data_IF_957052261136
#
_entry.id   IF_957052261136
#
_cell.length_a   1.000
_cell.length_b   1.000
_cell.length_c   1.000
_cell.angle_alpha   90.00
_cell.angle_beta   90.00
_cell.angle_gamma   90.00
#
_symmetry.space_group_name_H-M   'P 1'
#
loop_
_entity.id
_entity.type
_entity.pdbx_description
1 polymer ?
#
# COMPACT_ATOMS: atom_id res chain seq x y z
N UNK A 1 -96.86 0.40 22.53
CA UNK A 1 -95.14 0.74 22.98
C UNK A 1 -94.63 2.10 21.77
N UNK A 2 -93.89 3.12 22.18
CA UNK A 2 -94.24 3.60 21.18
C UNK A 2 -93.10 3.46 20.18
N UNK A 3 -93.42 3.52 18.66
CA UNK A 3 -92.70 3.69 17.67
C UNK A 3 -91.45 4.05 17.47
N UNK A 4 -91.25 5.13 18.73
CA UNK A 4 -90.13 6.08 18.62
C UNK A 4 -89.20 5.28 19.47
N UNK A 5 -89.27 4.74 20.26
CA UNK A 5 -88.62 3.80 21.38
C UNK A 5 -87.61 2.83 20.41
N UNK A 6 -88.34 2.11 19.60
CA UNK A 6 -87.52 1.19 19.00
C UNK A 6 -86.34 1.89 18.26
N UNK A 7 -86.91 3.10 17.23
CA UNK A 7 -85.69 3.71 16.33
C UNK A 7 -84.64 3.87 17.11
N UNK A 8 -84.52 4.56 18.42
CA UNK A 8 -83.99 5.20 19.29
C UNK A 8 -82.65 3.90 19.78
N UNK A 9 -83.38 2.64 19.97
CA UNK A 9 -82.60 2.32 20.64
C UNK A 9 -81.42 1.42 19.38
N UNK A 10 -82.48 1.51 18.01
CA UNK A 10 -81.22 0.95 16.74
C UNK A 10 -80.10 1.96 16.58
N UNK A 11 -80.85 3.36 16.64
CA UNK A 11 -79.66 3.93 16.29
C UNK A 11 -78.41 4.15 17.36
N UNK A 12 -78.74 3.85 18.07
CA UNK A 12 -77.86 3.59 19.89
C UNK A 12 -77.33 2.48 19.30
N UNK A 13 -77.59 1.44 18.80
CA UNK A 13 -76.76 0.00 18.26
C UNK A 13 -76.16 0.55 17.02
N UNK A 14 -76.55 1.43 16.37
CA UNK A 14 -75.53 1.30 14.96
C UNK A 14 -74.16 2.24 15.33
N UNK A 15 -74.97 3.54 16.32
CA UNK A 15 -73.71 4.56 16.47
C UNK A 15 -72.35 3.82 17.22
N UNK A 16 -72.90 2.86 18.48
CA UNK A 16 -71.62 2.19 19.03
C UNK A 16 -71.03 1.39 18.50
N UNK A 17 -71.64 0.61 17.28
CA UNK A 17 -70.90 -0.43 16.62
C UNK A 17 -70.09 0.55 15.62
N UNK A 18 -70.70 1.36 15.33
CA UNK A 18 -69.29 2.33 14.42
C UNK A 18 -68.49 3.05 14.99
N UNK A 19 -69.03 3.43 16.44
CA UNK A 19 -67.75 3.61 17.75
C UNK A 19 -66.46 2.44 17.36
N UNK A 20 -67.19 1.50 18.14
CA UNK A 20 -65.94 -0.01 18.13
C UNK A 20 -65.34 0.12 16.66
N UNK A 21 -65.79 0.12 15.74
CA UNK A 21 -65.14 -0.17 14.16
C UNK A 21 -64.33 1.00 14.10
N UNK A 22 -64.64 2.34 14.62
CA UNK A 22 -63.86 2.81 14.00
C UNK A 22 -62.32 3.59 14.54
N UNK A 23 -62.42 2.68 16.44
CA UNK A 23 -61.56 2.49 17.20
C UNK A 23 -60.88 1.25 16.87
N UNK A 24 -61.10 0.15 16.24
CA UNK A 24 -60.72 -0.88 16.30
C UNK A 24 -59.73 -0.37 15.06
N UNK A 25 -60.14 0.17 13.63
CA UNK A 25 -59.27 0.66 12.83
C UNK A 25 -58.28 1.65 13.12
N UNK A 26 -58.39 3.03 14.04
CA UNK A 26 -57.52 3.81 14.25
C UNK A 26 -56.11 3.20 15.08
N UNK A 27 -56.71 2.14 16.12
CA UNK A 27 -55.56 1.12 16.71
C UNK A 27 -54.66 0.01 15.70
N UNK A 28 -55.21 -0.56 14.83
CA UNK A 28 -54.64 -1.40 14.17
C UNK A 28 -54.13 -0.34 13.23
N UNK A 29 -54.42 0.71 12.30
CA UNK A 29 -53.72 1.98 11.71
C UNK A 29 -52.18 2.55 12.94
N UNK A 30 -52.91 2.93 13.79
CA UNK A 30 -51.46 3.51 14.92
C UNK A 30 -50.62 1.83 15.46
N UNK A 31 -50.92 0.69 15.49
CA UNK A 31 -49.82 -0.50 15.29
C UNK A 31 -49.22 -0.10 14.27
N UNK A 32 -49.79 -0.71 12.79
CA UNK A 32 -49.18 -0.75 11.91
C UNK A 32 -47.89 0.24 11.31
N UNK A 33 -48.39 1.41 12.03
CA UNK A 33 -47.56 2.82 12.13
C UNK A 33 -46.04 2.42 12.87
N UNK A 34 -46.29 2.38 13.86
CA UNK A 34 -45.27 2.27 14.47
C UNK A 34 -44.61 0.76 14.76
N UNK A 35 -44.82 -0.07 14.02
CA UNK A 35 -44.07 -1.00 13.51
C UNK A 35 -43.23 -0.98 12.37
N UNK A 36 -44.02 -0.12 11.13
CA UNK A 36 -43.51 0.26 10.30
C UNK A 36 -42.00 1.59 10.56
N UNK A 37 -42.64 2.19 11.40
CA UNK A 37 -41.75 3.55 11.78
C UNK A 37 -40.23 2.53 12.85
N UNK A 38 -40.52 1.37 13.72
CA UNK A 38 -39.73 0.45 14.15
C UNK A 38 -38.52 -0.13 13.19
N UNK A 39 -39.19 -0.95 12.08
CA UNK A 39 -38.47 -1.57 10.57
C UNK A 39 -38.03 -0.41 10.15
N UNK A 40 -38.13 0.37 9.93
CA UNK A 40 -37.61 1.86 9.14
C UNK A 40 -36.53 2.55 9.67
N UNK A 41 -36.82 2.38 10.99
CA UNK A 41 -35.21 3.16 11.91
C UNK A 41 -34.25 1.82 11.74
N UNK A 42 -34.90 0.98 12.38
CA UNK A 42 -33.50 -0.18 12.54
C UNK A 42 -33.01 -0.84 10.51
N UNK A 43 -33.73 -0.59 9.84
CA UNK A 43 -32.88 -0.46 8.31
C UNK A 43 -31.90 0.78 7.93
N UNK A 44 -32.77 1.98 8.48
CA UNK A 44 -31.39 2.72 8.75
C UNK A 44 -30.14 3.13 9.46
N UNK A 45 -30.51 2.34 10.31
CA UNK A 45 -29.27 2.21 11.64
C UNK A 45 -28.73 1.03 10.93
N UNK A 46 -28.81 -0.07 10.62
CA UNK A 46 -28.22 -1.43 9.83
C UNK A 46 -27.58 -0.49 8.42
N UNK A 47 -28.22 0.26 7.49
CA UNK A 47 -27.80 1.16 6.49
C UNK A 47 -26.29 1.49 7.06
N UNK A 48 -26.70 2.46 7.97
CA UNK A 48 -25.39 3.51 8.23
C UNK A 48 -24.27 2.84 9.15
N UNK A 49 -24.46 1.71 9.71
CA UNK A 49 -23.92 0.98 9.92
C UNK A 49 -22.85 -0.27 8.99
N UNK A 50 -23.97 -0.74 8.12
CA UNK A 50 -22.95 -1.14 6.71
C UNK A 50 -22.04 0.05 6.05
N UNK A 51 -22.54 1.24 5.49
CA UNK A 51 -22.00 2.28 4.88
C UNK A 51 -20.19 2.10 5.90
N UNK A 52 -21.19 2.76 7.19
CA UNK A 52 -19.18 3.08 7.96
C UNK A 52 -18.37 1.92 8.07
N UNK A 53 -18.75 0.82 8.13
CA UNK A 53 -17.88 -0.61 7.97
C UNK A 53 -17.60 -0.73 6.85
N UNK A 54 -17.98 -0.36 5.38
CA UNK A 54 -17.31 -0.41 4.29
C UNK A 54 -16.26 0.76 3.88
N UNK A 55 -16.80 1.70 4.30
CA UNK A 55 -15.88 3.24 4.63
C UNK A 55 -14.86 2.69 4.93
N UNK A 56 -14.92 1.96 6.54
CA UNK A 56 -13.51 1.96 7.43
C UNK A 56 -12.74 1.08 6.39
N UNK A 57 -13.36 -0.23 5.62
CA UNK A 57 -12.37 -1.04 5.02
C UNK A 57 -11.85 -0.23 3.97
N UNK A 58 -12.37 0.43 2.93
CA UNK A 58 -11.64 1.43 1.96
C UNK A 58 -10.76 2.29 2.78
N UNK A 59 -11.26 2.79 3.80
CA UNK A 59 -9.61 3.46 4.40
C UNK A 59 -8.71 2.75 4.46
N UNK A 60 -8.94 1.69 5.14
CA UNK A 60 -7.82 0.67 5.84
C UNK A 60 -6.88 -0.06 4.27
N UNK A 61 -7.81 -0.07 3.75
CA UNK A 61 -6.47 -0.58 2.21
C UNK A 61 -6.08 0.41 1.56
N UNK A 62 -6.96 1.85 1.73
CA UNK A 62 -6.16 2.76 1.12
C UNK A 62 -4.74 2.79 1.79
N UNK A 63 -4.81 2.96 2.93
CA UNK A 63 -3.68 3.16 4.27
C UNK A 63 -2.65 2.24 3.98
N UNK A 64 -3.37 1.27 3.86
CA UNK A 64 -2.05 -0.42 3.21
C UNK A 64 -1.37 -0.10 2.43
N UNK A 65 -1.76 0.34 1.04
CA UNK A 65 -1.61 0.32 -0.21
C UNK A 65 -0.43 1.49 -0.27
N UNK A 66 -1.11 3.01 0.34
CA UNK A 66 0.32 3.86 0.91
C UNK A 66 1.33 3.52 1.32
N UNK A 67 1.41 3.13 2.74
CA UNK A 67 2.15 2.75 3.18
C UNK A 67 3.23 1.43 2.44
N UNK A 68 2.51 0.95 1.50
CA UNK A 68 3.15 -0.16 1.01
C UNK A 68 4.15 0.64 -0.13
N UNK A 69 3.58 2.22 -0.77
CA UNK A 69 4.58 2.76 -1.95
C UNK A 69 5.02 3.80 -1.12
N UNK A 70 4.92 4.11 -0.03
CA UNK A 70 5.78 5.04 0.42
C UNK A 70 7.35 4.09 1.29
N UNK A 71 7.00 3.14 1.73
CA UNK A 71 8.02 1.90 1.58
C UNK A 71 8.63 1.90 0.42
N UNK A 72 8.31 1.10 -0.39
CA UNK A 72 8.45 0.97 -1.48
C UNK A 72 9.68 2.43 -2.17
N UNK A 73 8.73 3.40 -1.95
CA UNK A 73 10.09 4.47 -2.82
C UNK A 73 11.12 4.99 -2.08
N UNK A 74 11.14 5.07 -0.30
CA UNK A 74 12.17 4.90 0.58
C UNK A 74 13.44 3.78 0.37
N UNK A 75 13.00 2.62 0.04
CA UNK A 75 13.54 1.30 -0.22
C UNK A 75 14.60 1.64 -1.36
N UNK A 76 13.78 2.18 -2.33
CA UNK A 76 14.49 3.05 -3.49
C UNK A 76 15.34 4.10 -3.49
N UNK A 77 15.03 5.17 -2.56
CA UNK A 77 15.76 6.13 -2.48
C UNK A 77 17.18 5.36 -2.10
N UNK A 78 17.03 4.61 -0.55
CA UNK A 78 18.19 3.99 -0.08
C UNK A 78 19.35 3.35 -1.14
N UNK A 79 18.52 2.27 -1.79
CA UNK A 79 19.06 2.29 -3.19
C UNK A 79 19.76 2.47 -3.97
N UNK A 80 19.73 3.82 -4.60
CA UNK A 80 20.03 4.49 -5.37
C UNK A 80 21.36 5.22 -4.74
N UNK A 81 20.70 6.17 -3.61
CA UNK A 81 22.02 6.62 -2.39
C UNK A 81 23.33 5.71 -2.15
N UNK A 82 22.65 4.35 -1.92
CA UNK A 82 23.97 3.59 -1.92
C UNK A 82 25.08 3.28 -3.15
N UNK A 83 24.06 2.70 -4.19
CA UNK A 83 24.75 2.90 -5.87
C UNK A 83 25.93 3.91 -6.04
N UNK A 84 25.20 5.09 -5.64
CA UNK A 84 26.01 6.38 -6.08
C UNK A 84 27.20 6.45 -5.26
N UNK A 85 26.97 5.95 -3.94
CA UNK A 85 28.29 6.21 -2.92
C UNK A 85 29.25 4.60 -2.93
N UNK A 86 28.77 3.91 -3.59
CA UNK A 86 29.47 2.71 -4.65
C UNK A 86 30.31 3.19 -5.38
N UNK A 87 29.48 3.97 -6.57
CA UNK A 87 30.14 4.05 -8.22
C UNK A 87 31.10 5.27 -7.28
N UNK A 88 31.02 6.03 -6.30
CA UNK A 88 32.08 7.64 -5.76
C UNK A 88 33.52 6.63 -5.02
N UNK A 89 32.80 5.84 -4.57
CA UNK A 89 34.03 4.67 -3.77
C UNK A 89 35.12 4.14 -4.75
N UNK A 90 34.55 3.55 -5.87
CA UNK A 90 35.10 3.07 -7.03
C UNK A 90 35.92 3.60 -7.55
N UNK A 91 35.83 4.94 -7.64
CA UNK A 91 36.19 5.87 -8.59
C UNK A 91 37.65 6.34 -7.99
N UNK A 92 37.35 6.82 -6.34
CA UNK A 92 38.42 7.06 -5.75
C UNK A 92 39.39 6.09 -5.56
N UNK A 93 39.21 4.61 -5.14
CA UNK A 93 40.22 3.76 -5.41
C UNK A 93 40.51 3.57 -6.60
N UNK A 94 40.39 4.16 -7.80
CA UNK A 94 40.87 4.10 -9.05
C UNK A 94 42.08 5.30 -8.88
N UNK A 95 41.69 6.05 -8.51
CA UNK A 95 42.22 7.52 -8.65
C UNK A 95 43.92 7.44 -7.77
N UNK A 96 42.92 6.45 -6.40
CA UNK A 96 44.49 6.84 -5.83
C UNK A 96 45.27 5.45 -6.15
N UNK A 97 44.48 4.70 -6.41
CA UNK A 97 45.35 3.25 -7.48
C UNK A 97 46.29 4.09 -8.07
N UNK A 98 45.59 4.88 -9.44
CA UNK A 98 46.86 5.82 -10.33
C UNK A 98 47.82 6.22 -9.57
N UNK A 99 47.58 7.10 -8.69
CA UNK A 99 48.66 7.75 -7.46
C UNK A 99 49.53 7.03 -7.40
N UNK A 100 49.28 6.16 -6.87
CA UNK A 100 50.24 5.01 -6.35
C UNK A 100 51.02 4.59 -7.46
N UNK A 101 50.29 3.66 -8.71
CA UNK A 101 51.08 3.72 -9.62
C UNK A 101 52.29 4.84 -10.25
N UNK A 102 51.68 5.79 -10.13
CA UNK A 102 52.86 6.93 -10.74
C UNK A 102 53.87 6.99 -10.05
N UNK A 103 53.61 7.01 -8.58
CA UNK A 103 54.75 7.49 -7.40
C UNK A 103 55.70 6.36 -7.49
N UNK A 104 55.02 4.86 -7.64
CA UNK A 104 56.22 3.90 -7.85
C UNK A 104 56.34 3.97 -9.08
N UNK A 105 55.96 4.59 -10.10
CA UNK A 105 56.77 4.24 -11.59
C UNK A 105 58.22 5.22 -11.89
N UNK A 106 58.70 5.50 -11.16
CA UNK A 106 59.99 5.92 -10.87
C UNK A 106 61.22 4.86 -11.04
N UNK A 107 61.58 4.83 -12.28
CA UNK A 107 62.45 3.58 -12.68
C UNK A 107 63.83 4.14 -12.14
N UNK A 108 64.13 2.77 -11.13
CA UNK A 108 65.70 2.42 -10.37
C UNK A 108 66.63 2.99 -11.62
N UNK A 109 68.35 2.85 -11.38
CA UNK A 109 68.61 3.35 -12.03
C UNK A 109 69.36 1.81 -12.65
N UNK A 110 69.15 0.35 -12.18
CA UNK A 110 68.65 -0.63 -12.37
C UNK A 110 67.96 -1.04 -14.05
N UNK A 111 68.86 -1.00 -15.02
CA UNK A 111 67.95 -1.52 -16.01
C UNK A 111 67.50 -3.12 -16.04
N UNK A 112 68.65 -4.12 -15.50
CA UNK A 112 68.56 -5.34 -15.33
C UNK A 112 67.06 -5.82 -14.48
N UNK A 113 66.56 -5.36 -13.96
CA UNK A 113 65.63 -5.37 -12.94
C UNK A 113 64.48 -4.28 -13.74
N UNK A 114 64.98 -3.64 -14.03
CA UNK A 114 63.32 -3.20 -15.36
C UNK A 114 63.08 -4.03 -16.53
N UNK A 115 64.37 -4.71 -16.68
CA UNK A 115 64.03 -5.69 -18.12
C UNK A 115 63.38 -6.72 -17.01
N UNK A 116 63.66 -7.57 -15.58
CA UNK A 116 62.81 -8.52 -15.17
C UNK A 116 61.48 -8.35 -15.29
N UNK A 117 61.54 -7.20 -14.72
CA UNK A 117 59.56 -6.68 -14.62
C UNK A 117 58.94 -6.32 -15.13
N UNK A 118 58.71 -6.40 -16.36
CA UNK A 118 58.29 -5.99 -17.62
C UNK A 118 57.11 -6.64 -18.41
N UNK A 119 57.42 -8.64 -17.75
CA UNK A 119 56.14 -9.23 -17.63
C UNK A 119 54.87 -8.96 -16.41
N UNK A 120 55.58 -8.39 -15.58
CA UNK A 120 55.08 -8.35 -14.34
C UNK A 120 53.88 -7.06 -14.74
N UNK A 121 54.83 -6.07 -15.06
CA UNK A 121 54.03 -5.08 -15.96
C UNK A 121 53.12 -5.23 -16.49
N UNK A 122 52.69 -5.72 -17.34
CA UNK A 122 51.54 -5.96 -18.48
C UNK A 122 50.77 -7.32 -17.79
N UNK A 123 51.25 -8.40 -16.84
CA UNK A 123 50.24 -8.31 -16.53
C UNK A 123 49.20 -7.76 -15.52
N UNK A 124 49.86 -6.99 -14.67
CA UNK A 124 49.80 -6.07 -13.70
C UNK A 124 48.06 -5.24 -14.57
N UNK A 125 48.82 -4.31 -15.60
CA UNK A 125 47.84 -3.93 -16.06
C UNK A 125 46.72 -4.92 -16.81
N UNK A 126 46.82 -5.67 -17.49
CA UNK A 126 45.60 -6.85 -17.66
C UNK A 126 44.62 -7.17 -16.32
N UNK A 127 45.59 -7.33 -15.60
CA UNK A 127 44.65 -7.49 -14.33
C UNK A 127 43.34 -6.04 -13.55
N UNK A 128 44.17 -5.44 -14.11
CA UNK A 128 43.85 -3.82 -13.62
C UNK A 128 42.48 -3.71 -14.55
N UNK A 129 42.70 -3.91 -16.03
CA UNK A 129 41.25 -3.89 -16.91
C UNK A 129 40.24 -4.91 -16.65
N UNK A 130 40.52 -6.21 -16.48
CA UNK A 130 39.78 -7.04 -15.90
C UNK A 130 38.71 -6.59 -14.35
N UNK A 131 39.67 -5.84 -13.84
CA UNK A 131 39.07 -5.62 -12.32
C UNK A 131 37.86 -4.69 -12.40
N UNK A 132 38.26 -3.24 -13.24
CA UNK A 132 37.90 -2.60 -13.73
C UNK A 132 36.54 -3.20 -14.51
N UNK A 133 36.76 -3.35 -15.17
CA UNK A 133 35.03 -4.25 -16.12
C UNK A 133 34.57 -5.63 -15.25
N UNK A 134 35.11 -5.89 -14.32
CA UNK A 134 34.45 -6.38 -13.63
C UNK A 134 33.39 -6.07 -12.19
N UNK A 135 34.01 -5.40 -12.00
CA UNK A 135 33.73 -3.85 -11.04
C UNK A 135 32.31 -3.43 -11.34
N UNK A 136 32.76 -2.65 -12.57
CA UNK A 136 31.39 -2.39 -13.57
C UNK A 136 30.52 -3.19 -13.32
N UNK A 137 30.52 -4.19 -14.19
CA UNK A 137 29.82 -4.95 -13.90
C UNK A 137 29.00 -5.87 -13.10
N UNK A 138 29.74 -5.91 -11.98
CA UNK A 138 29.13 -6.44 -10.45
C UNK A 138 28.08 -4.99 -10.09
N UNK A 139 28.62 -3.78 -10.17
CA UNK A 139 27.78 -2.58 -9.94
C UNK A 139 26.84 -2.40 -10.59
N UNK A 140 26.40 -3.14 -11.83
CA UNK A 140 24.93 -2.95 -13.10
C UNK A 140 24.17 -4.42 -12.45
N UNK A 141 24.66 -5.24 -12.31
CA UNK A 141 24.24 -6.53 -11.77
C UNK A 141 23.35 -5.87 -10.39
N UNK A 142 24.26 -5.14 -9.20
CA UNK A 142 23.64 -5.08 -7.82
C UNK A 142 22.22 -3.69 -8.58
N UNK A 143 22.81 -3.15 -8.93
CA UNK A 143 21.58 -2.03 -9.17
C UNK A 143 20.29 -2.61 -9.94
N UNK A 144 20.61 -3.33 -10.92
CA UNK A 144 19.17 -4.46 -11.33
C UNK A 144 18.30 -5.28 -10.50
N UNK A 145 19.54 -5.62 -9.84
CA UNK A 145 18.79 -6.95 -8.48
C UNK A 145 17.50 -5.73 -7.24
N UNK A 146 18.65 -5.07 -6.99
CA UNK A 146 18.18 -3.82 -6.01
C UNK A 146 16.29 -3.37 -6.45
N UNK A 147 16.99 -3.12 -7.66
CA UNK A 147 15.56 -2.71 -8.26
C UNK A 147 14.72 -3.53 -8.35
N UNK A 148 14.93 -4.84 -8.73
CA UNK A 148 14.10 -6.06 -8.69
C UNK A 148 13.13 -6.38 -7.40
N UNK A 149 14.27 -6.87 -6.64
CA UNK A 149 14.13 -6.78 -5.41
C UNK A 149 12.83 -6.10 -4.84
N UNK A 150 13.00 -4.67 -5.15
CA UNK A 150 12.18 -3.88 -4.18
C UNK A 150 10.97 -3.65 -5.21
N UNK A 151 11.33 -3.82 -6.23
CA UNK A 151 9.68 -4.30 -7.31
C UNK A 151 8.65 -5.48 -6.77
N UNK A 152 9.59 -6.37 -6.18
CA UNK A 152 8.76 -7.59 -5.87
C UNK A 152 8.23 -7.33 -4.47
N UNK A 153 9.33 -6.89 -3.63
CA UNK A 153 8.29 -6.34 -2.32
C UNK A 153 7.55 -5.41 -2.19
N UNK A 154 7.77 -4.45 -3.43
CA UNK A 154 6.12 -3.69 -3.35
C UNK A 154 4.76 -4.16 -4.02
N UNK A 155 5.23 -5.09 -4.86
CA UNK A 155 4.37 -6.13 -5.43
C UNK A 155 3.46 -6.85 -4.56
N UNK A 156 3.88 -7.53 -3.62
CA UNK A 156 3.64 -8.25 -2.51
C UNK A 156 2.57 -7.93 -1.65
N UNK A 157 3.56 -6.02 -1.24
CA UNK A 157 2.89 -5.60 -0.04
C UNK A 157 1.81 -4.93 -0.51
N UNK A 158 1.48 -4.76 -1.86
CA UNK A 158 0.44 -3.99 -2.13
C UNK A 158 -0.59 -5.18 -2.67
N UNK A 159 -0.17 -6.33 -2.54
CA UNK A 159 -0.86 -7.30 -3.04
C UNK A 159 -1.80 -7.40 -1.79
N UNK A 160 -1.01 -7.97 -0.47
CA UNK A 160 -1.10 -8.16 0.69
C UNK A 160 -2.18 -7.46 1.21
N UNK A 161 -2.18 -5.88 0.82
CA UNK A 161 -3.18 -4.86 1.13
C UNK A 161 -4.52 -5.25 0.96
N UNK A 162 -4.49 -5.59 -0.23
CA UNK A 162 -6.20 -5.93 -0.94
C UNK A 162 -6.64 -6.96 -0.14
N UNK A 163 -5.65 -8.07 -0.06
CA UNK A 163 -6.37 -9.33 0.18
C UNK A 163 -6.15 -9.70 1.80
N UNK A 164 -5.62 -9.00 2.66
CA UNK A 164 -5.68 -8.61 4.35
C UNK A 164 -7.05 -7.85 4.99
#
# INVERSE_FOLDING_TARGET
MSPWAGVAAGLVLIASHWATYEHGRSVELAKAGQQSAKRDSGDRLAEAIGERAARQEEHRRADAQQEARVKGHEERTIADAGAVDADAAGQRLRDEAGKLAASVSCPGTDTAAVARGEAATRAALVLSDLLTRADARAGELAKAYDQARIAGDLCEASYNALIK
#
